data_IF_452408994963
#
_entry.id   IF_452408994963
#
_cell.length_a   1.000
_cell.length_b   1.000
_cell.length_c   1.000
_cell.angle_alpha   90.00
_cell.angle_beta   90.00
_cell.angle_gamma   90.00
#
_symmetry.space_group_name_H-M   'P 1'
#
loop_
_entity.id
_entity.type
_entity.pdbx_description
1 polymer ?
#
# COMPACT_ATOMS: atom_id res chain seq x y z
N UNK A 1 -19.66 -5.03 -9.16
CA UNK A 1 -19.18 -5.74 -10.43
C UNK A 1 -18.29 -5.14 -10.41
N UNK A 2 -17.22 -6.35 -11.14
CA UNK A 2 -17.62 -7.64 -11.37
C UNK A 2 -16.55 -8.83 -11.18
N UNK A 3 -17.19 -9.70 -10.36
CA UNK A 3 -16.60 -10.69 -9.86
C UNK A 3 -16.55 -11.62 -11.21
N UNK A 4 -15.34 -11.52 -12.22
CA UNK A 4 -15.13 -12.37 -13.28
C UNK A 4 -15.09 -13.61 -12.91
N UNK A 5 -15.28 -14.88 -13.17
CA UNK A 5 -15.06 -15.46 -13.17
C UNK A 5 -14.03 -16.33 -13.17
N UNK A 6 -12.83 -16.37 -11.69
CA UNK A 6 -11.70 -16.77 -12.23
C UNK A 6 -11.84 -18.63 -12.18
N UNK A 7 -11.12 -19.12 -12.96
CA UNK A 7 -11.73 -20.35 -12.76
C UNK A 7 -10.65 -21.24 -11.68
N UNK A 8 -10.74 -21.65 -11.21
CA UNK A 8 -9.68 -22.21 -9.79
C UNK A 8 -8.73 -22.63 -10.40
N UNK A 9 -8.26 -22.93 -11.28
CA UNK A 9 -6.83 -23.34 -12.42
C UNK A 9 -6.00 -22.05 -12.26
N UNK A 10 -7.13 -20.90 -12.67
CA UNK A 10 -6.60 -19.50 -13.20
C UNK A 10 -6.10 -19.02 -11.76
N UNK A 11 -6.97 -19.22 -10.52
CA UNK A 11 -6.51 -18.35 -9.19
C UNK A 11 -5.25 -18.95 -8.52
N UNK A 12 -5.62 -20.90 -8.88
CA UNK A 12 -3.65 -21.07 -8.32
C UNK A 12 -2.62 -20.90 -9.50
N UNK A 13 -2.83 -20.46 -10.34
CA UNK A 13 -1.87 -20.17 -11.46
C UNK A 13 -1.03 -18.73 -10.70
N UNK A 14 -2.06 -17.58 -10.86
CA UNK A 14 -2.15 -16.62 -9.89
C UNK A 14 -0.97 -16.48 -8.65
N UNK A 15 -1.85 -17.25 -7.55
CA UNK A 15 -0.95 -17.35 -6.45
C UNK A 15 0.11 -18.13 -6.18
N UNK A 16 0.83 -18.77 -7.20
CA UNK A 16 1.94 -19.44 -7.76
C UNK A 16 2.92 -18.42 -8.20
N UNK A 17 2.23 -17.91 -9.03
CA UNK A 17 3.11 -16.83 -9.78
C UNK A 17 3.34 -15.94 -8.34
N UNK A 18 2.51 -14.97 -7.82
CA UNK A 18 2.72 -13.91 -6.59
C UNK A 18 3.92 -14.86 -5.71
N UNK A 19 3.79 -16.32 -5.12
CA UNK A 19 4.90 -16.82 -4.27
C UNK A 19 6.27 -16.70 -4.99
N UNK A 20 6.43 -17.26 -6.05
CA UNK A 20 7.31 -17.07 -6.87
C UNK A 20 8.61 -15.62 -6.80
N UNK A 21 7.21 -14.81 -7.26
CA UNK A 21 7.51 -13.69 -7.20
C UNK A 21 8.11 -12.74 -5.81
N UNK A 22 7.20 -12.56 -5.18
CA UNK A 22 7.47 -11.91 -3.67
C UNK A 22 8.05 -12.42 -2.59
N UNK A 23 7.97 -13.87 -2.82
CA UNK A 23 8.65 -14.64 -1.56
C UNK A 23 9.55 -15.19 -1.96
N UNK A 24 9.76 -15.59 -3.39
CA UNK A 24 11.38 -16.36 -3.31
C UNK A 24 11.85 -15.01 -4.13
N UNK A 25 11.35 -14.10 -4.58
CA UNK A 25 12.39 -12.78 -5.42
C UNK A 25 12.93 -13.29 -6.66
N UNK A 26 12.03 -14.38 -7.59
CA UNK A 26 12.38 -14.58 -9.07
C UNK A 26 12.25 -13.43 -9.88
N UNK A 27 13.11 -13.61 -11.42
CA UNK A 27 12.86 -12.67 -12.05
C UNK A 27 11.34 -13.40 -13.14
N UNK A 28 10.63 -12.49 -13.74
CA UNK A 28 9.60 -12.55 -14.31
C UNK A 28 10.19 -13.56 -15.39
N UNK A 29 11.48 -13.48 -15.70
CA UNK A 29 11.82 -14.67 -16.81
C UNK A 29 11.66 -15.93 -16.50
N UNK A 30 11.83 -15.86 -15.10
CA UNK A 30 11.90 -17.12 -14.43
C UNK A 30 10.73 -17.92 -14.08
N UNK A 31 10.01 -17.10 -14.01
CA UNK A 31 8.26 -17.28 -13.15
C UNK A 31 7.65 -17.80 -14.52
N UNK A 32 8.32 -17.22 -15.67
CA UNK A 32 7.54 -17.49 -16.99
C UNK A 32 7.59 -19.33 -17.69
N UNK A 33 9.40 -19.19 -17.44
CA UNK A 33 10.00 -20.90 -17.73
C UNK A 33 9.25 -21.93 -16.56
N UNK A 34 9.28 -21.64 -15.29
CA UNK A 34 8.51 -22.61 -14.40
C UNK A 34 7.35 -22.72 -14.58
N UNK A 35 6.31 -21.45 -14.85
CA UNK A 35 5.15 -21.41 -15.58
C UNK A 35 3.98 -22.02 -16.38
N UNK A 36 5.22 -22.13 -17.64
CA UNK A 36 4.88 -22.00 -18.82
C UNK A 36 4.69 -21.60 -19.86
N UNK A 37 4.32 -19.85 -19.06
CA UNK A 37 4.02 -18.76 -19.89
C UNK A 37 4.98 -17.85 -20.09
N UNK A 38 4.52 -16.97 -20.96
CA UNK A 38 5.10 -15.71 -21.57
C UNK A 38 5.42 -14.60 -20.26
N UNK A 39 6.39 -13.80 -20.32
CA UNK A 39 6.74 -13.09 -19.17
C UNK A 39 5.65 -11.73 -19.11
N UNK A 40 5.69 -11.57 -20.45
CA UNK A 40 3.73 -10.83 -20.63
C UNK A 40 3.20 -11.00 -19.79
N UNK A 41 2.54 -12.36 -19.96
CA UNK A 41 1.14 -12.92 -19.13
C UNK A 41 1.69 -12.95 -17.76
N UNK A 42 2.80 -13.02 -16.93
CA UNK A 42 2.94 -13.26 -15.58
C UNK A 42 2.92 -11.68 -15.58
N UNK A 43 3.82 -10.70 -15.99
CA UNK A 43 3.49 -9.51 -15.92
C UNK A 43 2.03 -8.86 -15.31
N UNK A 44 1.45 -9.41 -16.47
CA UNK A 44 -0.29 -9.23 -16.76
C UNK A 44 -0.99 -9.84 -15.19
N UNK A 45 -0.43 -11.19 -15.02
CA UNK A 45 -0.98 -11.74 -13.63
C UNK A 45 -0.77 -10.94 -12.20
N UNK A 46 0.41 -10.55 -12.40
CA UNK A 46 1.37 -9.44 -11.01
C UNK A 46 0.41 -8.57 -11.20
N UNK A 47 0.24 -7.94 -12.34
CA UNK A 47 -0.56 -6.40 -12.44
C UNK A 47 -2.19 -6.83 -11.65
N UNK A 48 -2.42 -7.77 -12.29
CA UNK A 48 -4.08 -7.69 -12.21
C UNK A 48 -4.02 -8.75 -10.47
N UNK A 49 -3.42 -9.26 -9.92
CA UNK A 49 -3.72 -9.62 -8.71
C UNK A 49 -3.28 -8.80 -7.79
N UNK A 50 -2.81 -6.93 -8.13
CA UNK A 50 -2.35 -6.25 -7.30
C UNK A 50 -3.77 -5.37 -7.73
N UNK A 51 -4.12 -5.40 -9.08
CA UNK A 51 -5.81 -4.33 -8.97
C UNK A 51 -6.65 -5.04 -8.41
N UNK A 52 -7.05 -6.57 -8.11
CA UNK A 52 -7.93 -7.06 -7.91
C UNK A 52 -8.02 -6.91 -6.12
N UNK A 53 -6.67 -6.73 -5.55
CA UNK A 53 -6.19 -6.21 -4.04
C UNK A 53 -5.81 -7.88 -3.57
N UNK A 54 -5.27 -9.10 -4.19
CA UNK A 54 -4.91 -10.10 -3.81
C UNK A 54 -3.02 -9.98 -3.05
N UNK A 55 -2.93 -8.59 -3.36
CA UNK A 55 -1.43 -8.09 -3.33
C UNK A 55 -1.83 -6.54 -2.20
N UNK A 56 -0.82 -6.54 -1.46
CA UNK A 56 -0.65 -5.42 -0.73
C UNK A 56 0.71 -5.20 -0.59
N UNK A 57 0.91 -4.03 -1.54
CA UNK A 57 2.61 -3.45 -0.65
C UNK A 57 2.68 -2.44 -0.10
N UNK A 58 3.03 -2.37 1.33
CA UNK A 58 3.35 -1.77 2.37
C UNK A 58 4.71 -0.84 2.12
N UNK A 59 5.30 -0.21 2.00
CA UNK A 59 6.90 0.82 1.69
C UNK A 59 6.55 1.48 3.29
N UNK A 60 7.40 0.59 4.27
CA UNK A 60 8.36 1.14 5.12
C UNK A 60 9.27 2.41 4.47
N UNK A 61 8.79 3.64 4.33
CA UNK A 61 9.80 5.08 3.84
C UNK A 61 10.40 5.96 5.24
N UNK A 62 11.52 5.90 5.28
CA UNK A 62 12.28 6.84 6.24
C UNK A 62 11.69 7.75 6.42
N UNK A 63 10.84 7.72 8.02
CA UNK A 63 10.46 9.11 8.41
C UNK A 63 11.60 10.16 8.48
N UNK A 64 11.17 11.29 8.92
CA UNK A 64 11.73 12.26 8.77
C UNK A 64 11.55 13.38 9.88
N UNK A 65 12.50 12.23 10.89
CA UNK A 65 12.26 12.42 12.83
C UNK A 65 12.76 13.47 13.06
N UNK A 66 13.89 14.23 12.21
CA UNK A 66 13.96 15.38 12.71
C UNK A 66 13.26 16.69 12.63
N UNK A 67 12.53 16.43 11.42
CA UNK A 67 11.78 17.61 10.87
C UNK A 67 10.65 17.42 11.71
N UNK A 68 9.97 16.35 12.25
CA UNK A 68 8.81 16.20 13.13
C UNK A 68 8.92 16.33 14.48
N UNK A 69 9.97 16.32 15.05
CA UNK A 69 10.74 16.80 16.23
C UNK A 69 10.93 18.26 16.20
N UNK A 70 11.79 18.86 15.26
CA UNK A 70 11.43 19.93 15.07
C UNK A 70 10.46 21.36 15.52
N UNK A 71 9.16 20.40 14.25
CA UNK A 71 7.72 20.74 14.19
C UNK A 71 7.15 21.07 15.48
N UNK A 72 7.20 19.59 16.82
CA UNK A 72 6.84 19.57 17.92
C UNK A 72 7.20 20.54 18.63
N UNK A 73 8.88 20.76 18.79
CA UNK A 73 9.73 21.73 19.82
C UNK A 73 8.67 23.29 19.14
N UNK A 74 8.98 23.32 18.27
CA UNK A 74 8.42 24.93 17.64
C UNK A 74 7.46 26.10 17.98
N UNK A 75 6.50 24.73 17.84
CA UNK A 75 4.92 24.66 17.74
C UNK A 75 4.42 24.28 19.16
N UNK A 76 4.91 23.69 19.69
CA UNK A 76 4.17 22.90 20.98
C UNK A 76 3.16 22.01 21.01
N UNK A 77 3.22 21.35 19.70
CA UNK A 77 2.27 19.88 19.70
C UNK A 77 2.71 18.99 19.88
N UNK A 78 1.33 18.18 20.31
CA UNK A 78 1.81 16.54 20.60
C UNK A 78 2.49 15.73 19.84
N UNK A 79 2.33 16.15 18.90
CA UNK A 79 2.94 14.85 17.80
C UNK A 79 3.21 15.39 16.51
N UNK A 80 3.65 14.97 15.48
CA UNK A 80 3.43 15.40 14.05
C UNK A 80 4.16 14.32 13.40
N UNK A 81 3.56 14.24 12.01
CA UNK A 81 3.78 13.00 10.87
C UNK A 81 3.89 14.04 10.02
N UNK A 82 5.52 13.66 8.86
CA UNK A 82 5.61 14.56 8.19
C UNK A 82 6.02 13.40 7.13
N UNK A 83 4.72 13.58 5.94
CA UNK A 83 4.80 12.85 4.45
C UNK A 83 5.35 13.91 3.50
N UNK A 84 6.39 13.34 2.88
CA UNK A 84 7.45 13.38 1.56
C UNK A 84 6.09 14.08 0.55
N UNK A 85 6.39 15.12 -0.09
CA UNK A 85 5.65 15.94 -0.89
C UNK A 85 6.60 15.80 -2.46
N UNK A 86 6.22 15.35 -3.90
CA UNK A 86 6.76 15.77 -4.58
C UNK A 86 7.61 14.00 -5.65
N UNK A 87 6.96 13.00 -5.18
CA UNK A 87 7.21 11.70 -5.72
C UNK A 87 6.14 11.09 -6.53
N UNK A 88 6.25 10.59 -7.63
CA UNK A 88 5.11 10.13 -8.78
C UNK A 88 3.39 9.68 -8.10
N UNK A 89 3.47 9.85 -6.58
CA UNK A 89 2.20 9.31 -6.07
C UNK A 89 1.47 10.43 -5.92
N UNK A 90 -0.03 10.24 -5.16
CA UNK A 90 -0.87 11.18 -5.10
C UNK A 90 -0.53 11.76 -3.52
N UNK A 91 0.10 12.53 -3.64
CA UNK A 91 0.71 13.32 -1.77
C UNK A 91 -0.69 12.82 -1.25
N UNK A 92 -2.15 13.30 -1.61
CA UNK A 92 -3.24 12.79 -0.58
C UNK A 92 -3.71 11.65 -0.25
N UNK A 93 -3.48 10.47 -1.31
CA UNK A 93 -3.79 9.16 -0.57
C UNK A 93 -2.29 9.00 0.15
N UNK A 94 -1.23 9.91 0.10
CA UNK A 94 -0.19 8.72 0.89
C UNK A 94 -0.35 9.84 2.67
N UNK A 95 -1.07 10.76 2.30
CA UNK A 95 -1.42 11.83 3.99
C UNK A 95 -2.97 11.29 4.66
N UNK A 96 -3.47 11.03 4.00
CA UNK A 96 -4.72 9.72 4.23
C UNK A 96 -4.59 8.27 4.76
N UNK A 97 -3.14 7.87 3.95
CA UNK A 97 -2.24 6.51 4.96
C UNK A 97 -2.00 6.90 6.02
N UNK A 98 -0.86 7.93 5.68
CA UNK A 98 -0.34 8.31 7.38
C UNK A 98 -1.18 8.83 8.78
N UNK A 99 -2.01 9.48 7.77
CA UNK A 99 -2.77 9.57 8.64
C UNK A 99 -4.24 8.91 9.43
N UNK A 100 -4.42 7.38 8.72
CA UNK A 100 -4.98 6.40 9.09
C UNK A 100 -4.38 5.78 10.44
N UNK A 101 -2.95 5.59 9.77
CA UNK A 101 -1.42 4.71 10.80
C UNK A 101 -1.55 5.61 12.11
N UNK A 102 -1.56 6.97 11.97
CA UNK A 102 -1.29 8.05 13.32
C UNK A 102 -2.56 7.57 14.17
N UNK A 103 -3.85 7.73 13.59
CA UNK A 103 -5.25 7.48 14.26
C UNK A 103 -5.04 6.44 14.76
N UNK A 104 -4.60 5.07 14.25
CA UNK A 104 -4.67 4.10 14.66
C UNK A 104 -3.67 3.70 15.78
N UNK A 105 -2.62 4.46 16.21
CA UNK A 105 -1.98 4.60 17.47
C UNK A 105 -2.47 5.10 18.67
N UNK A 106 -3.17 5.89 18.09
CA UNK A 106 -3.91 7.46 19.38
C UNK A 106 -5.37 6.62 19.80
N UNK A 107 -5.81 5.74 18.61
CA UNK A 107 -7.28 5.38 19.23
C UNK A 107 -7.12 4.35 20.24
N UNK A 108 -8.33 4.79 21.36
CA UNK A 108 -8.60 4.36 21.72
C UNK A 108 -9.67 3.43 22.54
N UNK A 109 -10.17 2.29 23.36
CA UNK A 109 -11.81 2.12 23.40
C UNK A 109 -12.63 3.19 24.34
N UNK A 110 -13.98 3.53 23.92
CA UNK A 110 -14.66 4.97 24.40
C UNK A 110 -13.89 6.28 23.99
N UNK A 111 -13.26 6.44 23.14
CA UNK A 111 -12.74 7.46 22.25
C UNK A 111 -13.52 8.17 21.02
N UNK A 112 -14.22 9.19 21.80
CA UNK A 112 -15.05 10.26 21.12
C UNK A 112 -14.49 10.28 19.68
N UNK A 113 -14.95 10.48 18.49
CA UNK A 113 -13.99 11.27 17.22
C UNK A 113 -15.04 12.38 16.82
N UNK A 114 -14.76 13.47 16.43
CA UNK A 114 -14.83 14.71 15.61
C UNK A 114 -14.49 14.88 14.33
N UNK A 115 -15.34 14.64 13.27
CA UNK A 115 -15.14 14.87 12.16
C UNK A 115 -15.50 16.35 11.12
N UNK A 116 -14.36 16.66 11.02
CA UNK A 116 -14.98 17.65 9.90
C UNK A 116 -14.98 17.68 8.72
N UNK A 117 -15.07 18.74 7.66
CA UNK A 117 -15.70 18.11 6.22
C UNK A 117 -14.39 19.23 5.59
N UNK A 118 -13.87 18.36 4.71
CA UNK A 118 -12.75 19.13 3.90
C UNK A 118 -12.15 17.89 2.89
N UNK A 119 -11.48 18.13 1.61
CA UNK A 119 -10.99 17.01 0.71
C UNK A 119 -9.87 16.64 1.12
N UNK A 120 -9.17 17.02 2.46
CA UNK A 120 -8.23 16.07 2.93
C UNK A 120 -8.50 15.13 3.69
N UNK A 121 -9.69 14.96 4.35
CA UNK A 121 -10.54 14.25 5.73
C UNK A 121 -11.23 12.68 4.81
N UNK A 122 -11.71 13.08 3.42
CA UNK A 122 -12.53 12.49 2.62
C UNK A 122 -11.88 11.37 1.90
N UNK A 123 -10.07 11.49 1.77
CA UNK A 123 -9.28 10.54 1.20
C UNK A 123 -8.90 9.38 2.02
#
# INVERSE_FOLDING_TARGET
>A
MKAASVTPRELRQTVRCLELYYRQGRSQKDIAGTLGVSAATVSRLLKRAFDEGLVRVELDLPRREELEAGLVERFGLRDAVVVPAGGRGDVKEELGTAAAAYFEKIAANGLRVGLSRGFTLYQ
#
